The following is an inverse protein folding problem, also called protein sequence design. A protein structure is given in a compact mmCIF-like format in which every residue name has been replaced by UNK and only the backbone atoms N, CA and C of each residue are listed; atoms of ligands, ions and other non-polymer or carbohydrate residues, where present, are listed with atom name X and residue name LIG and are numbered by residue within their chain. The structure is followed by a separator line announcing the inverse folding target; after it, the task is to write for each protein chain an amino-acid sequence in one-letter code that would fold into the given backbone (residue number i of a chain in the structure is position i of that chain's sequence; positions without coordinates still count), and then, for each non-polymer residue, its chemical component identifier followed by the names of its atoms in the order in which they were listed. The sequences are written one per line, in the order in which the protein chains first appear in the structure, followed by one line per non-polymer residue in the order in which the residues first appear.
data_IF_026509835192
#
_entry.id   IF_026509835192
#
_cell.length_a   1.000
_cell.length_b   1.000
_cell.length_c   1.000
_cell.angle_alpha   90.00
_cell.angle_beta   90.00
_cell.angle_gamma   90.00
#
_symmetry.space_group_name_H-M   'P 1'
#
loop_
_entity.id
_entity.type
_entity.pdbx_description
1 polymer ?
#
# COMPACT_ATOMS: atom_id res chain seq x y z
N UNK A 1 -15.81 -1.39 -9.78
CA UNK A 1 -14.98 -1.88 -8.86
C UNK A 1 -14.39 -3.73 -9.14
N UNK A 2 -13.10 -4.15 -9.22
CA UNK A 2 -12.83 -5.29 -9.58
C UNK A 2 -11.94 -5.86 -8.52
N UNK A 3 -12.02 -7.13 -8.41
CA UNK A 3 -11.48 -7.98 -7.78
C UNK A 3 -10.00 -8.39 -8.08
N UNK A 4 -8.80 -8.27 -7.48
CA UNK A 4 -7.50 -8.58 -7.71
C UNK A 4 -6.89 -10.23 -7.46
N UNK A 5 -7.50 -10.46 -8.20
CA UNK A 5 -7.40 -11.94 -8.47
C UNK A 5 -5.97 -12.73 -7.85
N UNK A 6 -5.23 -13.68 -7.40
CA UNK A 6 -6.21 -14.00 -6.12
C UNK A 6 -6.15 -13.62 -5.14
N UNK A 7 -6.33 -12.65 -4.74
CA UNK A 7 -6.03 -11.18 -3.62
C UNK A 7 -7.40 -10.78 -3.49
N UNK A 8 -7.54 -10.65 -2.38
CA UNK A 8 -9.17 -10.77 -1.43
C UNK A 8 -9.37 -8.77 -1.51
N UNK A 9 -8.59 -8.47 -1.77
CA UNK A 9 -8.28 -6.79 -2.56
C UNK A 9 -9.31 -6.27 -3.65
N UNK A 10 -9.61 -5.88 -3.26
CA UNK A 10 -11.04 -4.98 -4.24
C UNK A 10 -10.43 -3.85 -4.46
N UNK A 11 -10.48 -3.31 -6.03
CA UNK A 11 -9.80 -1.73 -6.48
C UNK A 11 -10.93 -1.44 -7.32
N UNK A 12 -11.14 -0.19 -6.98
CA UNK A 12 -12.08 0.83 -8.85
C UNK A 12 -11.22 2.58 -8.17
N UNK A 13 -11.86 2.77 -9.39
CA UNK A 13 -11.49 4.29 -9.59
C UNK A 13 -12.38 4.90 -9.15
N UNK A 14 -12.47 6.41 -8.39
CA UNK A 14 -13.39 6.71 -8.45
C UNK A 14 -12.99 8.68 -7.90
N UNK A 15 -13.89 9.69 -7.83
CA UNK A 15 -13.86 11.24 -7.37
C UNK A 15 -14.11 11.33 -6.03
N UNK A 16 -13.06 11.65 -5.63
CA UNK A 16 -13.18 12.04 -4.29
C UNK A 16 -14.05 13.47 -3.66
N UNK A 17 -15.07 13.40 -2.94
CA UNK A 17 -15.68 14.31 -2.66
C UNK A 17 -15.20 15.77 -2.75
N UNK A 18 -14.06 16.10 -2.31
CA UNK A 18 -13.50 17.45 -1.95
C UNK A 18 -12.56 17.77 -3.11
N UNK A 19 -12.18 16.43 -4.16
CA UNK A 19 -11.36 17.01 -5.32
C UNK A 19 -12.03 17.43 -6.62
N UNK A 20 -13.36 17.49 -6.06
CA UNK A 20 -14.17 18.07 -7.11
C UNK A 20 -14.06 17.60 -8.82
N UNK A 21 -12.66 17.17 -8.95
CA UNK A 21 -12.32 16.09 -10.34
C UNK A 21 -11.79 15.44 -10.50
N UNK A 22 -10.46 15.50 -9.45
CA UNK A 22 -9.42 14.43 -9.37
C UNK A 22 -9.94 12.99 -8.95
N UNK A 23 -9.75 11.97 -10.12
CA UNK A 23 -9.56 10.80 -9.96
C UNK A 23 -8.56 9.62 -9.24
N UNK A 24 -9.04 8.98 -8.65
CA UNK A 24 -7.80 8.07 -7.48
C UNK A 24 -8.15 6.60 -7.57
N UNK A 25 -7.21 5.55 -8.09
CA UNK A 25 -7.35 4.63 -7.62
C UNK A 25 -7.43 4.01 -6.30
N UNK A 26 -8.66 3.07 -5.87
CA UNK A 26 -8.81 3.30 -4.73
C UNK A 26 -8.93 2.19 -4.21
N UNK A 27 -8.39 1.12 -3.23
CA UNK A 27 -8.32 0.09 -2.55
C UNK A 27 -9.13 -0.72 -1.55
N UNK A 28 -10.01 -1.18 -1.74
CA UNK A 28 -11.13 -1.54 -0.48
C UNK A 28 -10.63 -2.98 0.05
N UNK A 29 -10.45 -3.23 1.10
CA UNK A 29 -9.99 -4.13 2.16
C UNK A 29 -10.46 -4.21 3.83
N UNK A 30 -10.24 -5.99 4.24
CA UNK A 30 -10.74 -5.76 5.50
C UNK A 30 -10.08 -6.06 6.48
N UNK A 31 -10.83 -5.70 7.36
CA UNK A 31 -9.45 -5.87 8.61
C UNK A 31 -10.03 -7.41 9.50
N UNK A 32 -9.50 -8.04 10.10
CA UNK A 32 -9.76 -9.00 11.41
C UNK A 32 -11.04 -9.35 11.30
N UNK A 33 -11.73 -8.23 11.79
CA UNK A 33 -12.93 -8.35 12.20
C UNK A 33 -14.00 -7.40 11.02
N UNK A 34 -14.08 -8.00 9.95
CA UNK A 34 -14.55 -7.48 8.64
C UNK A 34 -14.70 -5.85 8.68
N UNK A 35 -14.09 -5.30 9.25
CA UNK A 35 -14.36 -3.90 8.89
C UNK A 35 -14.23 -3.20 7.67
N UNK A 36 -14.61 -2.81 6.72
CA UNK A 36 -13.73 -2.12 5.64
C UNK A 36 -13.11 -0.54 5.40
N UNK A 37 -12.19 -0.91 5.44
CA UNK A 37 -11.39 -0.09 5.26
C UNK A 37 -10.65 0.23 3.86
N UNK A 38 -10.44 1.66 3.28
CA UNK A 38 -10.19 2.00 2.07
C UNK A 38 -8.72 2.67 2.27
N UNK A 39 -7.79 2.15 1.24
CA UNK A 39 -6.35 3.35 0.61
C UNK A 39 -6.55 3.92 -0.60
N UNK A 40 -5.89 4.63 -1.07
CA UNK A 40 -5.72 5.30 -2.42
C UNK A 40 -4.43 5.52 -2.84
N UNK A 41 -3.91 5.17 -4.32
CA UNK A 41 -2.51 5.64 -4.45
C UNK A 41 -2.55 7.31 -4.03
N UNK A 42 -1.30 7.48 -4.10
CA UNK A 42 -1.18 9.00 -3.61
C UNK A 42 -1.03 10.17 -4.29
N UNK A 43 -1.25 9.52 -5.52
CA UNK A 43 -1.19 10.74 -6.93
C UNK A 43 -2.37 10.61 -7.32
N UNK A 44 -2.74 11.80 -8.43
CA UNK A 44 -4.14 11.49 -9.07
C UNK A 44 -4.20 11.37 -10.37
N UNK A 45 -4.78 11.12 -11.32
CA UNK A 45 -4.62 10.34 -12.75
C UNK A 45 -3.41 11.22 -13.47
N UNK A 46 -3.91 12.42 -13.43
CA UNK A 46 -3.37 13.54 -14.49
C UNK A 46 -1.66 13.14 -14.27
N UNK A 47 -1.10 12.97 -13.04
CA UNK A 47 0.40 13.42 -12.39
C UNK A 47 0.93 11.77 -12.16
N UNK A 48 0.20 10.88 -13.18
CA UNK A 48 0.75 9.69 -12.97
C UNK A 48 1.80 9.19 -14.41
N UNK A 49 1.63 10.41 -14.82
CA UNK A 49 2.15 10.04 -16.28
C UNK A 49 3.99 10.58 -16.13
N UNK A 50 4.89 9.65 -16.52
CA UNK A 50 6.35 10.17 -16.37
C UNK A 50 7.02 9.63 -15.26
N UNK A 51 6.46 8.30 -14.20
CA UNK A 51 6.95 8.11 -13.03
C UNK A 51 7.21 6.33 -13.23
N UNK A 52 8.14 5.66 -12.80
CA UNK A 52 8.40 4.22 -12.44
C UNK A 52 8.10 3.87 -11.37
N UNK A 53 6.78 4.49 -10.58
CA UNK A 53 6.00 4.19 -10.01
C UNK A 53 5.33 2.51 -9.62
N UNK A 54 5.97 2.02 -8.91
CA UNK A 54 4.59 0.40 -9.23
C UNK A 54 3.92 0.44 -7.89
N UNK A 55 2.74 0.17 -7.54
CA UNK A 55 2.02 -0.63 -6.59
C UNK A 55 2.06 -1.80 -6.34
N UNK A 56 2.40 -2.21 -5.29
CA UNK A 56 2.19 -3.66 -4.96
C UNK A 56 1.43 -4.60 -3.54
N UNK A 57 1.04 -5.40 -4.19
CA UNK A 57 -0.02 -5.88 -3.52
C UNK A 57 0.60 -6.54 -1.97
N UNK A 58 1.02 -6.65 -1.02
CA UNK A 58 1.60 -7.20 -0.09
C UNK A 58 1.24 -8.12 1.13
N UNK A 59 0.89 -9.27 1.15
CA UNK A 59 0.65 -10.19 2.48
C UNK A 59 1.71 -9.47 3.78
N UNK A 60 0.65 -9.34 4.46
CA UNK A 60 1.27 -8.77 5.45
C UNK A 60 2.55 -9.61 6.86
N UNK A 61 2.31 -11.02 6.40
CA UNK A 61 2.90 -11.48 7.31
C UNK A 61 4.20 -12.20 6.95
N UNK A 62 4.35 -11.59 4.95
CA UNK A 62 5.80 -11.78 4.36
C UNK A 62 5.96 -10.49 4.14
N UNK A 63 5.39 -9.75 4.31
CA UNK A 63 5.96 -8.16 4.16
C UNK A 63 6.88 -7.40 5.65
N UNK A 64 6.14 -7.97 7.07
CA UNK A 64 6.11 -7.41 8.44
C UNK A 64 8.19 -7.76 7.90
N UNK A 65 7.93 -9.27 8.10
CA UNK A 65 9.76 -9.79 7.94
C UNK A 65 10.88 -8.73 6.84
N UNK A 66 10.73 -8.26 6.16
CA UNK A 66 11.16 -7.51 5.39
C UNK A 66 11.06 -6.66 5.75
N UNK A 67 10.38 -5.99 6.37
CA UNK A 67 10.38 -4.72 7.28
C UNK A 67 11.32 -4.22 8.53
N UNK A 68 11.29 -5.40 8.92
CA UNK A 68 11.85 -5.74 10.31
C UNK A 68 13.53 -5.89 10.19
N UNK A 69 13.66 -6.20 8.94
CA UNK A 69 15.27 -5.77 8.53
C UNK A 69 15.36 -5.05 7.80
N UNK A 70 14.93 -3.68 8.00
CA UNK A 70 15.12 -2.52 7.65
C UNK A 70 16.47 -2.22 7.99
N UNK A 71 17.56 -1.43 7.29
CA UNK A 71 18.85 -1.03 7.57
C UNK A 71 19.05 0.14 8.32
N UNK A 72 17.42 0.54 8.40
CA UNK A 72 17.51 2.05 9.12
C UNK A 72 16.71 1.42 10.61
N UNK A 73 17.46 2.16 11.76
CA UNK A 73 17.22 2.20 13.18
C UNK A 73 15.51 2.45 13.73
N UNK A 74 14.81 3.43 12.86
CA UNK A 74 13.72 4.11 13.16
C UNK A 74 12.67 2.92 12.96
N UNK A 75 13.06 2.71 11.52
CA UNK A 75 11.90 1.66 10.94
C UNK A 75 12.29 0.37 12.13
N UNK A 76 13.35 -0.54 12.24
CA UNK A 76 13.40 -1.23 13.06
C UNK A 76 12.49 -0.98 14.49
N UNK A 77 13.06 0.14 15.11
CA UNK A 77 12.50 0.65 16.26
C UNK A 77 10.54 0.38 16.26
N UNK A 78 10.39 0.88 15.13
CA UNK A 78 9.29 0.85 14.65
C UNK A 78 8.20 -0.31 14.61
N UNK A 79 8.67 -0.86 13.98
CA UNK A 79 8.02 -2.42 13.58
C UNK A 79 8.61 -3.64 14.64
N UNK A 80 9.19 -3.18 16.05
CA UNK A 80 9.40 -4.20 16.82
C UNK A 80 7.66 -4.52 17.69
N UNK A 81 8.45 -5.49 18.28
CA UNK A 81 7.32 -6.04 18.87
C UNK A 81 5.60 -6.66 18.22
N UNK A 82 4.98 -6.27 19.02
CA UNK A 82 3.78 -6.81 18.39
C UNK A 82 2.31 -5.89 18.37
N UNK A 83 1.59 -6.40 18.06
CA UNK A 83 0.11 -5.69 18.19
C UNK A 83 0.44 -4.45 19.71
N UNK A 84 0.12 -4.78 20.58
CA UNK A 84 -0.02 -4.38 21.54
C UNK A 84 1.02 -3.39 21.64
N UNK A 85 2.44 -3.19 21.21
CA UNK A 85 3.16 -2.29 20.98
C UNK A 85 3.20 -1.09 19.97
N UNK A 86 2.83 -1.48 19.10
CA UNK A 86 2.35 -0.96 17.38
C UNK A 86 1.01 -0.01 17.85
N UNK A 87 0.28 -0.54 19.10
CA UNK A 87 -0.73 0.44 19.12
C UNK A 87 -0.45 1.48 19.96
N UNK A 88 0.65 1.53 20.95
CA UNK A 88 1.19 2.76 21.43
C UNK A 88 1.79 3.20 20.82
N UNK A 89 2.13 3.31 19.41
CA UNK A 89 2.57 4.45 18.55
C UNK A 89 1.81 5.63 18.67
N UNK A 90 2.75 6.83 18.43
CA UNK A 90 2.24 7.75 19.05
C UNK A 90 0.99 8.76 18.33
N UNK A 91 1.47 8.13 16.69
CA UNK A 91 0.17 8.52 15.94
C UNK A 91 -0.55 7.50 15.35
N UNK A 92 -0.54 6.31 15.96
CA UNK A 92 -1.82 5.16 15.85
C UNK A 92 -3.26 6.03 16.30
N UNK A 93 -3.41 6.56 17.18
CA UNK A 93 -4.90 7.08 16.75
C UNK A 93 -5.30 8.18 15.46
N UNK A 94 -4.40 8.93 15.01
CA UNK A 94 -4.30 9.43 13.99
C UNK A 94 -4.41 8.18 12.49
N UNK A 95 -4.14 7.15 12.71
CA UNK A 95 -4.31 6.05 11.66
C UNK A 95 -5.49 5.57 12.02
N UNK A 96 -5.89 5.31 13.31
CA UNK A 96 -7.22 4.85 13.67
C UNK A 96 -8.47 5.98 12.42
N UNK A 97 -7.93 7.40 13.42
CA UNK A 97 -8.95 8.47 12.64
C UNK A 97 -9.19 8.08 10.95
N UNK A 98 -7.53 8.34 10.31
CA UNK A 98 -7.57 8.11 8.91
C UNK A 98 -8.56 6.52 8.65
N UNK A 99 -8.30 5.51 8.92
CA UNK A 99 -9.26 4.28 8.40
C UNK A 99 -10.79 4.37 9.45
N UNK A 100 -10.89 5.12 9.71
CA UNK A 100 -12.44 5.21 10.50
C UNK A 100 -13.21 6.08 9.49
N UNK A 101 -12.69 7.06 8.63
CA UNK A 101 -13.59 7.71 7.26
C UNK A 101 -14.05 7.05 6.24
N UNK A 102 -14.96 6.72 5.06
CA UNK A 102 -15.45 6.25 4.55
C UNK A 102 -14.38 6.02 3.24
N UNK A 103 -15.15 5.57 1.82
CA UNK A 103 -14.85 5.87 0.83
C UNK A 103 -13.80 7.36 -0.02
N UNK A 104 -14.71 7.99 0.97
CA UNK A 104 -14.78 9.54 0.31
C UNK A 104 -13.65 10.17 1.09
N UNK A 105 -12.81 9.28 1.52
CA UNK A 105 -11.49 9.81 2.89
C UNK A 105 -10.55 8.87 2.47
N UNK A 106 -9.67 8.13 1.76
CA UNK A 106 -9.61 6.82 1.91
C UNK A 106 -7.96 7.16 2.26
N UNK A 107 -7.10 6.14 3.03
CA UNK A 107 -5.79 6.82 3.47
C UNK A 107 -4.71 6.29 2.59
N UNK A 108 -3.61 7.29 2.19
CA UNK A 108 -2.38 7.14 1.39
C UNK A 108 -2.09 5.89 1.36
N UNK A 109 -1.22 5.25 0.61
CA UNK A 109 -0.55 4.05 0.26
C UNK A 109 1.05 4.21 1.10
N UNK A 110 1.46 3.58 1.86
CA UNK A 110 2.44 3.75 2.29
C UNK A 110 4.07 3.64 1.44
N UNK A 111 5.03 4.63 1.31
CA UNK A 111 5.81 4.43 0.37
C UNK A 111 7.19 4.22 0.85
N UNK A 112 7.35 2.67 0.27
CA UNK A 112 8.22 2.07 0.55
C UNK A 112 9.50 1.89 -0.28
N UNK A 113 10.97 2.08 0.30
CA UNK A 113 11.83 1.37 -0.57
C UNK A 113 12.18 -0.36 -0.38
N UNK A 114 13.21 -0.65 -1.01
CA UNK A 114 13.77 -1.65 -1.36
C UNK A 114 14.71 -1.73 -1.20
N UNK A 115 15.38 -2.73 -0.74
CA UNK A 115 16.92 -2.99 -0.28
C UNK A 115 17.78 -3.79 -0.76
N UNK A 116 18.40 -4.51 -1.20
CA UNK A 116 18.81 -5.63 -1.78
C UNK A 116 20.69 -5.41 -1.28
N UNK A 117 20.99 -6.24 -0.57
CA UNK A 117 22.43 -6.53 -0.36
C UNK A 117 22.79 -7.76 0.01
N UNK A 118 23.81 -8.57 -0.75
CA UNK A 118 24.21 -9.73 -0.55
C UNK A 118 23.34 -10.96 -0.72
N UNK A 119 22.17 -10.60 -1.61
CA UNK A 119 20.87 -11.49 -2.32
C UNK A 119 20.04 -11.07 -0.91
N UNK A 120 20.30 -10.72 -0.16
CA UNK A 120 19.09 -10.69 1.26
C UNK A 120 18.12 -9.16 0.81
N UNK A 121 17.03 -9.59 0.89
CA UNK A 121 16.23 -8.25 0.52
C UNK A 121 15.54 -7.88 1.75
N UNK A 122 15.60 -6.30 2.07
CA UNK A 122 14.88 -5.84 3.13
C UNK A 122 13.85 -4.60 2.89
N UNK A 123 13.09 -3.93 3.62
CA UNK A 123 12.18 -2.76 3.27
C UNK A 123 12.84 -1.70 3.93
N UNK A 124 12.34 -0.34 3.84
CA UNK A 124 12.37 0.69 4.65
C UNK A 124 10.87 1.49 4.34
N UNK A 125 10.38 2.06 5.20
CA UNK A 125 9.49 3.34 4.91
C UNK A 125 9.45 4.56 4.65
N UNK A 126 9.68 5.81 3.88
CA UNK A 126 9.91 6.69 3.75
C UNK A 126 8.62 7.41 4.47
N UNK A 127 7.37 6.92 4.10
CA UNK A 127 6.05 7.31 4.80
C UNK A 127 5.50 6.10 5.13
N UNK A 128 3.97 6.54 5.85
CA UNK A 128 3.24 5.20 6.66
C UNK A 128 3.49 4.76 7.11
N UNK A 129 4.53 4.36 8.09
CA UNK A 129 4.97 3.97 9.06
C UNK A 129 3.70 3.16 10.01
N UNK A 130 2.96 4.78 10.36
CA UNK A 130 2.26 4.56 11.54
C UNK A 130 0.79 3.70 11.00
N UNK A 131 0.61 3.74 9.56
CA UNK A 131 -0.74 3.07 9.23
C UNK A 131 -0.94 1.55 8.40
N UNK A 132 0.93 1.71 8.38
CA UNK A 132 1.10 0.22 8.10
C UNK A 132 0.80 -0.60 9.86
N UNK A 133 1.39 0.14 10.49
CA UNK A 133 0.87 -0.43 11.79
C UNK A 133 -0.39 -0.65 11.93
N UNK A 134 -1.06 0.20 12.37
CA UNK A 134 -2.46 0.25 11.62
C UNK A 134 -3.03 -1.39 11.11
N UNK A 135 -2.88 -1.38 10.09
CA UNK A 135 -3.36 -2.60 9.00
C UNK A 135 -2.79 -3.92 9.83
N UNK A 136 -1.54 -3.62 10.07
CA UNK A 136 -1.00 -4.92 10.79
C UNK A 136 -1.69 -5.58 12.39
N UNK A 137 -1.54 -4.44 12.73
CA UNK A 137 -2.23 -4.62 14.04
C UNK A 137 -4.17 -4.62 13.62
N UNK A 138 -4.97 -4.51 13.05
CA UNK A 138 -5.93 -4.37 12.64
C UNK A 138 -6.42 -5.91 11.98
N UNK A 139 -5.22 -6.72 11.69
CA UNK A 139 -5.14 -8.16 10.88
C UNK A 139 -5.69 -8.28 9.53
N UNK A 140 -5.28 -6.73 8.85
CA UNK A 140 -5.24 -6.80 7.41
C UNK A 140 -4.34 -7.86 6.87
N UNK A 141 -4.97 -8.73 6.26
CA UNK A 141 -4.18 -9.87 5.66
C UNK A 141 -3.09 -9.46 4.43
N UNK A 142 -3.97 -8.60 3.26
CA UNK A 142 -3.10 -7.97 2.12
C UNK A 142 -3.01 -6.44 2.23
N UNK A 143 -2.51 -5.79 1.66
CA UNK A 143 -2.35 -4.30 0.82
C UNK A 143 -1.58 -3.64 0.54
N UNK A 144 -2.20 -2.48 -0.26
CA UNK A 144 -1.13 -1.66 -1.16
C UNK A 144 0.12 -1.12 -0.45
N UNK A 145 0.90 -1.32 -1.50
CA UNK A 145 2.01 -0.40 -1.09
C UNK A 145 2.59 0.30 -2.27
N UNK A 146 3.21 1.00 -2.21
CA UNK A 146 4.26 2.45 -3.13
C UNK A 146 5.55 1.67 -3.17
N UNK A 147 6.03 1.53 -4.36
CA UNK A 147 7.56 1.75 -4.60
C UNK A 147 7.76 3.06 -5.82
N UNK A 148 8.68 3.74 -5.07
CA UNK A 148 8.68 5.03 -6.27
C UNK A 148 9.94 4.86 -7.09
N UNK A 149 9.92 4.74 -8.59
CA UNK A 149 11.12 5.11 -9.10
C UNK A 149 11.68 4.24 -9.11
N UNK A 150 11.51 2.49 -8.82
CA UNK A 150 12.16 1.79 -9.21
C UNK A 150 11.41 0.33 -9.33
N UNK A 151 11.29 -0.11 -10.65
CA UNK A 151 10.12 -0.74 -10.96
C UNK A 151 10.95 -2.21 -11.05
N UNK A 152 12.03 -2.59 -10.94
CA UNK A 152 12.42 -3.86 -11.18
C UNK A 152 12.87 -4.37 -9.74
N UNK A 153 13.00 -3.23 -8.84
CA UNK A 153 12.89 -3.20 -7.23
C UNK A 153 11.72 -3.77 -6.59
N UNK A 154 10.43 -3.34 -7.49
CA UNK A 154 8.97 -3.84 -6.76
C UNK A 154 8.71 -4.95 -7.35
N UNK A 155 9.02 -5.40 -8.19
CA UNK A 155 8.95 -6.73 -8.98
C UNK A 155 9.54 -7.85 -7.82
N UNK A 156 10.86 -7.59 -7.86
CA UNK A 156 11.50 -8.53 -6.74
C UNK A 156 10.38 -8.16 -5.55
N UNK A 157 10.80 -7.08 -4.80
CA UNK A 157 9.32 -7.52 -3.50
C UNK A 157 8.19 -8.44 -4.10
N UNK A 158 7.57 -8.23 -4.93
CA UNK A 158 6.09 -8.83 -5.03
C UNK A 158 6.30 -10.52 -5.40
N UNK A 159 7.70 -10.38 -5.46
CA UNK A 159 7.81 -12.09 -5.68
C UNK A 159 8.15 -12.45 -4.27
N UNK A 160 8.68 -11.96 -3.27
CA UNK A 160 8.52 -11.95 -1.92
C UNK A 160 7.87 -11.72 -0.89
N UNK A 161 6.98 -11.01 -1.14
CA UNK A 161 5.80 -10.09 -0.32
C UNK A 161 4.94 -10.40 -0.69
N UNK A 162 4.40 -10.80 -2.16
CA UNK A 162 2.99 -10.73 -2.45
C UNK A 162 2.20 -12.23 -2.25
N UNK A 163 1.25 -12.63 -2.08
CA UNK A 163 0.51 -13.30 -2.36
C UNK A 163 0.99 -14.28 -3.34
N UNK A 164 0.64 -13.71 -4.83
CA UNK A 164 1.19 -14.36 -5.92
C UNK A 164 2.35 -13.27 -6.47
N UNK A 165 3.48 -13.32 -7.22
CA UNK A 165 4.42 -13.03 -7.68
C UNK A 165 4.24 -11.12 -8.54
N UNK A 166 2.90 -11.90 -9.40
CA UNK A 166 2.59 -10.92 -10.82
C UNK A 166 1.90 -9.64 -9.40
N UNK A 167 1.54 -9.65 -8.28
CA UNK A 167 0.14 -8.86 -7.96
C UNK A 167 1.01 -7.15 -7.76
N UNK A 168 2.06 -6.71 -9.24
CA UNK A 168 1.91 -5.38 -8.69
C UNK A 168 1.58 -4.97 -10.08
N UNK A 169 1.57 -3.45 -10.22
CA UNK A 169 0.86 -3.11 -11.15
C UNK A 169 1.33 -1.51 -11.46
N UNK A 170 1.69 -1.32 -12.22
CA UNK A 170 1.94 0.02 -13.14
C UNK A 170 0.29 0.86 -12.95
N UNK A 171 0.81 2.15 -11.98
CA UNK A 171 -0.67 3.08 -11.57
C UNK A 171 -1.81 3.25 -12.95
N UNK A 172 -0.96 3.61 -14.06
CA UNK A 172 -1.41 3.97 -15.22
C UNK A 172 -1.86 2.66 -15.67
N UNK A 173 -1.55 1.92 -15.70
CA UNK A 173 -1.89 0.26 -16.36
C UNK A 173 -3.11 0.10 -15.66
N UNK A 174 -2.86 -0.44 -14.21
CA UNK A 174 -3.95 0.10 -13.66
C UNK A 174 -5.53 0.29 -13.52
N UNK A 175 -4.93 1.97 -13.83
CA UNK A 175 -6.39 2.74 -14.51
C UNK A 175 -6.95 2.11 -15.42
N UNK A 176 -6.28 2.43 -16.42
CA UNK A 176 -6.65 1.77 -17.60
C UNK A 176 -7.59 0.33 -17.58
N UNK A 177 -7.04 -0.53 -16.59
CA UNK A 177 -8.15 -1.45 -16.75
C UNK A 177 -8.97 -1.74 -15.99
N UNK A 178 -9.21 -0.88 -14.73
CA UNK A 178 -10.66 -0.75 -14.08
C UNK A 178 -11.55 0.54 -14.98
N UNK A 179 -11.20 1.35 -15.51
CA UNK A 179 -11.81 2.27 -16.60
C UNK A 179 -12.14 2.15 -17.66
N UNK A 180 -11.29 1.06 -18.26
CA UNK A 180 -11.20 0.81 -19.53
C UNK A 180 -11.06 1.97 -20.57
N UNK A 181 -10.74 3.06 -20.19
CA UNK A 181 -10.12 4.20 -20.40
C UNK A 181 -8.59 3.73 -21.68
N UNK A 182 -8.52 4.42 -22.68
CA UNK A 182 -7.31 4.84 -23.12
C UNK A 182 -7.27 6.02 -23.83
N UNK A 183 -6.04 6.90 -22.86
CA UNK A 183 -5.95 8.35 -23.31
C UNK A 183 -5.05 7.65 -24.08
N UNK A 184 -4.64 8.56 -25.10
CA UNK A 184 -3.27 9.17 -25.71
C UNK A 184 -2.65 9.58 -25.11
N UNK A 185 -1.18 9.31 -24.64
CA UNK A 185 -0.35 9.91 -23.85
C UNK A 185 0.39 10.36 -24.83
#
# INVERSE_FOLDING_TARGET
MIKLTPSSIEVMVDTLRYSGRDRYIIFRMKTREQKVVYMRYPQHFENMANQENMIVIVDAQKFLPLWQRSPYEVDKNTCAGDESTWRKDYKFHHAENGFAKSMDSPVPLADVNVHIKDGEISCSLNDGMTRTLWLLANGVKEFPILVRNHKEKAKILSKYASPLSSLHFEPLNLFFAITGEKYPL
#
